data_IF_664200276401
#
_entry.id   IF_664200276401
#
_cell.length_a   1.000
_cell.length_b   1.000
_cell.length_c   1.000
_cell.angle_alpha   90.00
_cell.angle_beta   90.00
_cell.angle_gamma   90.00
#
_symmetry.space_group_name_H-M   'P 1'
#
loop_
_entity.id
_entity.type
_entity.pdbx_description
1 polymer ?
#
# COMPACT_ATOMS: atom_id res chain seq x y z
N UNK A 1 0.54 -9.86 3.93
CA UNK A 1 0.36 -9.02 3.09
C UNK A 1 -0.29 -7.83 3.42
N UNK A 2 0.38 -7.07 3.03
CA UNK A 2 0.08 -5.47 3.26
C UNK A 2 -1.07 -5.17 2.38
N UNK A 3 -2.30 -4.30 2.80
CA UNK A 3 -2.79 -3.49 2.19
C UNK A 3 -2.51 -3.18 1.00
N UNK A 4 -1.65 -2.24 0.88
CA UNK A 4 -0.83 -1.56 0.01
C UNK A 4 -0.39 -2.80 -1.28
N UNK A 5 0.38 -3.67 -0.65
CA UNK A 5 0.78 -5.35 -1.97
C UNK A 5 -0.58 -5.46 -2.65
N UNK A 6 -1.70 -5.52 -1.73
CA UNK A 6 -2.76 -6.25 -2.48
C UNK A 6 -3.47 -5.15 -3.34
N UNK A 7 -3.36 -4.11 -2.92
CA UNK A 7 -3.92 -3.27 -3.17
C UNK A 7 -3.26 -2.96 -5.10
N UNK A 8 -1.92 -3.44 -5.19
CA UNK A 8 -1.35 -2.80 -6.25
C UNK A 8 -1.36 -4.34 -7.18
N UNK A 9 -1.43 -5.22 -6.88
CA UNK A 9 -1.68 -6.52 -7.60
C UNK A 9 -3.03 -6.41 -8.33
N UNK A 10 -3.90 -6.21 -7.33
CA UNK A 10 -5.88 -5.80 -7.71
C UNK A 10 -5.23 -4.68 -9.20
N UNK A 11 -4.77 -3.81 -8.77
CA UNK A 11 -4.73 -3.09 -9.84
C UNK A 11 -3.81 -3.03 -11.14
N UNK A 12 -3.10 -3.99 -10.72
CA UNK A 12 -2.53 -5.03 -12.29
C UNK A 12 -2.86 -5.52 -12.87
N UNK A 13 -4.13 -6.39 -12.44
CA UNK A 13 -4.66 -7.78 -12.67
C UNK A 13 -6.06 -7.26 -12.96
N UNK A 14 -6.83 -5.99 -12.75
CA UNK A 14 -7.89 -5.64 -12.81
C UNK A 14 -8.48 -4.43 -13.41
N UNK A 15 -8.83 -4.18 -15.03
CA UNK A 15 -8.81 -3.02 -15.63
C UNK A 15 -9.86 -2.25 -15.01
N UNK A 16 -10.99 -2.89 -14.54
CA UNK A 16 -11.64 -1.64 -13.92
C UNK A 16 -11.63 -1.28 -12.55
N UNK A 17 -10.34 -1.65 -11.98
CA UNK A 17 -9.57 -0.88 -11.18
C UNK A 17 -8.84 -0.32 -11.61
N UNK A 18 -8.40 -0.59 -12.47
CA UNK A 18 -7.17 0.47 -13.42
C UNK A 18 -7.81 1.67 -14.16
N UNK A 19 -9.00 1.73 -14.73
CA UNK A 19 -9.38 3.24 -15.04
C UNK A 19 -10.44 3.70 -14.25
N UNK A 20 -10.66 3.01 -13.17
CA UNK A 20 -10.85 3.96 -11.96
C UNK A 20 -9.85 4.91 -11.09
N UNK A 21 -9.11 4.61 -11.06
CA UNK A 21 -7.75 4.80 -10.06
C UNK A 21 -7.04 5.78 -11.43
N UNK A 22 -7.07 5.67 -12.94
CA UNK A 22 -6.54 6.89 -13.80
C UNK A 22 -7.90 7.75 -13.49
N UNK A 23 -9.12 7.88 -13.04
CA UNK A 23 -9.92 8.95 -13.27
C UNK A 23 -10.03 9.36 -11.28
N UNK A 24 -9.91 8.59 -10.84
CA UNK A 24 -9.64 9.48 -9.37
C UNK A 24 -8.86 8.51 -7.91
N UNK A 25 -7.64 8.44 -8.22
CA UNK A 25 -6.73 7.10 -7.81
C UNK A 25 -6.85 7.42 -5.67
N UNK A 26 -6.79 9.00 -5.58
CA UNK A 26 -7.38 9.43 -4.35
C UNK A 26 -8.79 8.69 -3.44
N UNK A 27 -9.40 8.29 -4.28
CA UNK A 27 -11.18 7.58 -4.20
C UNK A 27 -10.43 6.14 -3.75
N UNK A 28 -10.05 5.96 -4.89
CA UNK A 28 -9.74 4.08 -5.11
C UNK A 28 -9.25 3.59 -4.23
N UNK A 29 -8.17 4.37 -4.05
CA UNK A 29 -7.40 3.86 -2.29
C UNK A 29 -7.55 4.00 -1.47
N UNK A 30 -8.66 5.08 -1.20
CA UNK A 30 -9.34 5.49 -0.12
C UNK A 30 -10.85 4.37 0.18
N UNK A 31 -11.22 4.44 -1.12
CA UNK A 31 -12.59 2.87 -0.96
C UNK A 31 -11.91 1.92 -0.78
N UNK A 32 -10.55 1.40 -1.28
CA UNK A 32 -9.86 -0.25 -1.18
C UNK A 32 -9.24 -0.12 0.39
N UNK A 33 -9.47 1.13 1.40
CA UNK A 33 -9.06 1.15 2.44
C UNK A 33 -7.10 1.24 2.90
N UNK A 34 -6.77 2.09 2.11
CA UNK A 34 -5.53 2.25 1.96
C UNK A 34 -5.45 3.37 3.28
N UNK A 35 -4.01 3.54 3.76
CA UNK A 35 -3.98 4.91 4.98
C UNK A 35 -3.60 5.50 3.97
N UNK A 36 -3.70 7.26 4.84
CA UNK A 36 -3.05 8.09 4.43
C UNK A 36 -1.35 8.53 3.53
N UNK A 37 -1.10 7.36 4.47
CA UNK A 37 0.44 7.34 4.42
C UNK A 37 0.71 6.11 3.07
N UNK A 38 -0.10 5.12 2.88
CA UNK A 38 0.05 4.34 1.99
C UNK A 38 -0.39 5.26 0.52
N UNK A 39 -1.79 5.84 0.68
CA UNK A 39 -2.17 6.98 -0.50
C UNK A 39 -1.09 7.91 -0.60
N UNK A 40 -0.41 8.69 0.25
CA UNK A 40 0.89 9.28 -0.35
C UNK A 40 1.93 9.20 -1.05
N UNK A 41 2.69 7.51 -0.74
CA UNK A 41 3.79 6.73 -0.93
C UNK A 41 3.17 6.50 -2.61
N UNK A 42 2.16 5.91 -2.72
CA UNK A 42 1.60 5.38 -4.57
C UNK A 42 1.74 7.03 -5.13
N UNK A 43 0.83 7.81 -4.55
CA UNK A 43 0.57 9.13 -5.33
C UNK A 43 2.34 9.77 -5.61
N UNK A 44 3.00 9.71 -4.51
CA UNK A 44 4.05 10.57 -4.70
C UNK A 44 5.24 9.87 -5.98
N UNK A 45 4.87 8.50 -6.40
CA UNK A 45 5.33 7.53 -7.11
C UNK A 45 6.75 6.85 -6.63
N UNK A 46 7.02 7.44 -5.45
CA UNK A 46 7.97 6.90 -4.68
C UNK A 46 8.61 5.65 -4.41
N UNK A 47 8.99 4.60 -5.48
CA UNK A 47 9.47 3.02 -5.29
C UNK A 47 10.05 2.88 -3.82
N UNK A 48 11.09 4.30 -3.08
CA UNK A 48 11.22 3.76 -1.87
C UNK A 48 10.47 4.01 -0.66
N UNK A 49 9.28 4.40 -0.44
CA UNK A 49 8.36 4.59 0.15
C UNK A 49 7.36 3.49 0.05
N UNK A 50 7.26 3.25 -0.95
CA UNK A 50 6.13 2.37 -1.49
C UNK A 50 6.63 0.44 -1.41
N UNK A 51 8.08 1.08 -1.57
CA UNK A 51 8.91 -0.88 -0.80
C UNK A 51 9.24 -1.15 0.36
N UNK A 52 9.16 0.72 1.46
CA UNK A 52 9.54 0.26 2.66
C UNK A 52 8.08 -0.07 3.33
N UNK A 53 6.79 0.58 2.63
CA UNK A 53 5.48 0.22 3.07
C UNK A 53 4.55 -1.47 2.63
N UNK A 54 5.16 -1.80 1.48
CA UNK A 54 4.88 -3.07 1.27
C UNK A 54 5.99 -4.08 1.94
N UNK A 55 6.97 -3.53 2.37
CA UNK A 55 8.03 -4.69 3.10
C UNK A 55 8.05 -4.72 4.63
N UNK A 56 7.50 -3.37 4.93
CA UNK A 56 7.31 -3.44 6.42
C UNK A 56 6.11 -4.23 6.54
N UNK A 57 6.32 -5.50 6.70
CA UNK A 57 5.43 -6.55 7.21
C UNK A 57 6.28 -6.01 8.92
N UNK A 58 5.67 -5.40 9.69
CA UNK A 58 5.53 -5.26 10.88
C UNK A 58 7.17 -5.03 11.72
N UNK A 59 7.81 -4.11 11.67
CA UNK A 59 8.94 -4.06 12.52
C UNK A 59 8.81 -4.11 14.04
N UNK A 60 7.20 -3.45 14.25
CA UNK A 60 6.64 -4.00 15.38
C UNK A 60 6.70 -5.37 16.43
N UNK A 61 6.59 -6.48 15.33
CA UNK A 61 6.37 -7.80 15.60
C UNK A 61 7.78 -8.67 15.54
N UNK A 62 8.69 -7.89 15.43
CA UNK A 62 10.12 -7.91 15.50
C UNK A 62 10.57 -8.13 16.89
N UNK A 63 9.74 -7.65 17.70
CA UNK A 63 10.14 -7.73 19.29
C UNK A 63 9.69 -9.37 19.65
N UNK A 64 11.05 -9.80 18.76
CA UNK A 64 11.39 -11.30 19.72
C UNK A 64 12.32 -10.80 20.54
N UNK A 65 12.12 -10.65 22.33
CA UNK A 65 13.06 -11.38 23.19
C UNK A 65 14.32 -10.85 22.66
N UNK A 66 14.48 -9.87 23.83
CA UNK A 66 15.84 -10.07 25.04
C UNK A 66 15.50 -9.42 25.89
N UNK A 67 14.57 -10.59 26.81
CA UNK A 67 14.57 -10.24 28.20
C UNK A 67 15.61 -10.24 29.22
N UNK A 68 16.04 -9.43 29.60
CA UNK A 68 16.70 -9.38 30.86
C UNK A 68 18.19 -9.09 31.00
#
# INVERSE_FOLDING_TARGET
MSKLSSFLTDLSSDAKLKQAYESSPEKVMQDYGLSKEEQEAVMSCDEGKVCALIGDVDKSKILFVHHS
#
